data_IF_150375343690
#
_entry.id   IF_150375343690
#
_cell.length_a   1.000
_cell.length_b   1.000
_cell.length_c   1.000
_cell.angle_alpha   90.00
_cell.angle_beta   90.00
_cell.angle_gamma   90.00
#
_symmetry.space_group_name_H-M   'P 1'
#
loop_
_entity.id
_entity.type
_entity.pdbx_description
1 polymer ?
#
# COMPACT_ATOMS: atom_id res chain seq x y z
N UNK A 1 3.80 -42.60 -47.20
CA UNK A 1 3.61 -41.21 -47.00
C UNK A 1 2.71 -40.80 -46.64
N UNK A 2 2.92 -40.27 -45.13
CA UNK A 2 1.67 -39.73 -44.39
C UNK A 2 2.73 -38.93 -43.39
N UNK A 3 1.93 -37.49 -43.31
CA UNK A 3 2.94 -36.35 -43.07
C UNK A 3 3.20 -36.64 -41.17
N UNK A 4 3.91 -36.22 -41.02
CA UNK A 4 4.13 -35.75 -39.24
C UNK A 4 3.49 -34.67 -39.72
N UNK A 5 2.43 -34.17 -38.24
CA UNK A 5 1.81 -33.02 -37.66
C UNK A 5 2.80 -32.60 -36.29
N UNK A 6 3.37 -31.39 -36.80
CA UNK A 6 3.98 -30.94 -35.39
C UNK A 6 3.48 -30.10 -34.56
N UNK A 7 3.77 -29.64 -33.45
CA UNK A 7 2.97 -29.96 -32.36
C UNK A 7 2.43 -28.81 -32.58
N UNK A 8 1.32 -28.96 -31.74
CA UNK A 8 0.25 -27.94 -31.32
C UNK A 8 0.93 -27.13 -30.01
N UNK A 9 1.62 -26.25 -29.88
CA UNK A 9 1.45 -25.32 -28.85
C UNK A 9 0.74 -25.04 -27.88
N UNK A 10 -0.12 -25.84 -27.19
CA UNK A 10 -1.05 -25.42 -26.31
C UNK A 10 -0.45 -24.32 -25.26
N UNK A 11 0.02 -23.30 -25.70
CA UNK A 11 -0.20 -21.96 -24.90
C UNK A 11 -2.01 -21.89 -24.75
N UNK A 12 -2.86 -21.89 -23.40
CA UNK A 12 -3.89 -21.80 -23.57
C UNK A 12 -3.99 -20.90 -22.69
N UNK A 13 -4.33 -19.71 -23.51
CA UNK A 13 -4.58 -18.61 -22.52
C UNK A 13 -5.36 -18.51 -21.68
N UNK A 14 -4.62 -17.48 -20.94
CA UNK A 14 -4.56 -18.21 -18.97
C UNK A 14 -5.70 -17.20 -19.09
N UNK A 15 -7.25 -17.60 -19.58
CA UNK A 15 -8.29 -16.74 -19.11
C UNK A 15 -8.64 -16.91 -17.71
N UNK A 16 -7.39 -15.90 -16.65
CA UNK A 16 -8.77 -15.88 -15.48
C UNK A 16 -9.70 -15.90 -15.51
N UNK A 17 -10.50 -16.65 -15.13
CA UNK A 17 -11.39 -16.51 -15.05
C UNK A 17 -11.47 -15.53 -13.40
N UNK A 18 -12.22 -14.53 -13.40
CA UNK A 18 -12.53 -13.61 -11.89
C UNK A 18 -14.03 -13.69 -11.98
N UNK A 19 -14.18 -15.05 -11.44
CA UNK A 19 -15.32 -14.83 -10.65
C UNK A 19 -15.73 -14.19 -9.38
N UNK A 20 -15.59 -12.76 -9.83
CA UNK A 20 -15.97 -11.82 -8.67
C UNK A 20 -16.17 -10.36 -9.65
N UNK A 21 -16.67 -9.79 -9.78
CA UNK A 21 -17.00 -8.21 -10.57
C UNK A 21 -15.86 -7.31 -10.31
N UNK A 22 -15.55 -7.29 -11.35
CA UNK A 22 -14.02 -6.11 -11.35
C UNK A 22 -14.31 -4.61 -11.20
N UNK A 23 -14.76 -4.84 -10.35
CA UNK A 23 -15.35 -3.47 -9.34
C UNK A 23 -15.01 -3.53 -7.56
N UNK A 24 -14.20 -4.48 -7.46
CA UNK A 24 -13.95 -4.36 -5.69
C UNK A 24 -12.85 -3.26 -5.70
N UNK A 25 -13.15 -2.51 -5.29
CA UNK A 25 -12.51 -1.59 -4.68
C UNK A 25 -11.91 -1.44 -3.00
N UNK A 26 -10.63 -1.50 -3.03
CA UNK A 26 -10.21 -2.02 -1.72
C UNK A 26 -9.48 -0.46 -1.06
N UNK A 27 -9.73 -0.21 -0.01
CA UNK A 27 -9.18 0.80 0.48
C UNK A 27 -7.91 0.53 1.43
N UNK A 28 -7.03 0.94 2.17
CA UNK A 28 -5.95 0.40 2.49
C UNK A 28 -5.67 1.64 3.65
N UNK A 29 -5.89 1.24 4.60
CA UNK A 29 -4.93 1.73 5.57
C UNK A 29 -3.20 1.52 6.16
N UNK A 30 -2.40 2.26 6.07
CA UNK A 30 -0.91 1.72 6.48
C UNK A 30 -0.99 2.17 7.69
N UNK A 31 -0.27 1.48 8.80
CA UNK A 31 0.35 2.08 10.24
C UNK A 31 2.07 1.78 9.78
N UNK A 32 2.56 2.80 10.36
CA UNK A 32 3.96 2.70 10.47
C UNK A 32 4.42 3.04 11.84
N UNK A 33 5.61 2.73 12.27
CA UNK A 33 5.96 2.60 13.30
C UNK A 33 7.04 4.29 13.40
N UNK A 34 6.59 4.96 14.20
CA UNK A 34 7.12 6.48 14.48
C UNK A 34 7.77 6.68 15.45
N UNK A 35 8.15 5.79 16.73
CA UNK A 35 9.08 5.62 17.63
C UNK A 35 10.44 5.94 17.70
N UNK A 36 10.94 6.52 18.74
CA UNK A 36 12.45 6.75 18.80
C UNK A 36 13.07 5.63 17.98
N UNK A 37 13.07 4.75 18.57
CA UNK A 37 13.75 3.35 18.31
C UNK A 37 13.86 2.72 17.03
N UNK A 38 13.54 3.22 16.25
CA UNK A 38 13.07 2.67 14.75
C UNK A 38 14.49 3.45 13.91
N UNK A 39 14.55 4.44 14.83
CA UNK A 39 15.72 5.79 13.72
C UNK A 39 15.07 6.38 13.04
N UNK A 40 15.75 7.06 12.16
CA UNK A 40 15.40 8.14 11.36
C UNK A 40 16.02 7.08 10.23
N UNK A 41 16.42 6.30 9.66
CA UNK A 41 17.05 5.81 8.44
C UNK A 41 15.85 4.49 8.36
N UNK A 42 15.76 3.91 8.77
CA UNK A 42 14.45 2.72 9.23
C UNK A 42 13.64 3.35 8.81
N UNK A 43 12.64 4.47 9.43
CA UNK A 43 12.02 5.41 8.97
C UNK A 43 11.57 5.96 8.02
N UNK A 44 12.72 6.08 6.93
CA UNK A 44 13.04 6.34 5.69
C UNK A 44 13.03 5.36 4.84
N UNK A 45 12.79 4.55 5.04
CA UNK A 45 12.73 3.00 4.42
C UNK A 45 11.52 2.69 4.27
N UNK A 46 10.47 2.96 5.44
CA UNK A 46 8.67 2.74 5.58
C UNK A 46 8.40 3.92 4.58
N UNK A 47 9.05 5.20 4.58
CA UNK A 47 8.59 6.12 3.62
C UNK A 47 8.44 5.35 1.71
N UNK A 48 9.83 4.80 1.73
CA UNK A 48 10.18 4.42 0.73
C UNK A 48 8.64 3.69 0.06
N UNK A 49 9.05 2.00 1.01
CA UNK A 49 7.90 1.08 0.96
C UNK A 49 6.28 1.18 0.38
N UNK A 50 6.14 2.37 1.34
CA UNK A 50 4.92 3.19 0.99
C UNK A 50 4.68 4.11 -0.11
N UNK A 51 5.55 4.55 -0.58
CA UNK A 51 5.89 5.16 -2.10
C UNK A 51 5.35 3.99 -3.18
N UNK A 52 6.39 3.09 -2.87
CA UNK A 52 6.21 2.06 -3.97
C UNK A 52 5.07 1.59 -3.45
N UNK A 53 4.21 1.12 -2.90
CA UNK A 53 2.92 0.51 -2.51
C UNK A 53 1.80 1.67 -3.30
N UNK A 54 2.01 2.99 -3.19
CA UNK A 54 0.96 3.79 -3.53
C UNK A 54 1.22 4.19 -5.04
N UNK A 55 2.22 3.71 -5.66
CA UNK A 55 2.53 3.20 -7.51
C UNK A 55 1.75 1.98 -7.72
N UNK A 56 1.76 0.49 -6.89
CA UNK A 56 1.43 -0.67 -7.35
C UNK A 56 -0.06 -0.47 -7.24
N UNK A 57 -0.68 0.01 -6.09
CA UNK A 57 -2.19 0.09 -5.91
C UNK A 57 -2.95 0.98 -7.15
N UNK A 58 -2.23 1.81 -7.43
CA UNK A 58 -2.97 2.67 -9.01
C UNK A 58 -3.76 3.72 -8.07
N UNK A 59 -2.99 4.28 -6.94
CA UNK A 59 -4.66 5.18 -6.35
C UNK A 59 -4.92 6.27 -6.91
N UNK A 60 -6.09 6.28 -6.61
CA UNK A 60 -7.18 7.39 -7.58
C UNK A 60 -8.38 7.35 -7.26
N UNK A 61 -9.19 8.58 -8.09
CA UNK A 61 -10.72 8.76 -7.95
C UNK A 61 -11.51 7.62 -8.01
N UNK A 62 -10.79 6.76 -9.34
CA UNK A 62 -11.65 5.36 -9.76
C UNK A 62 -11.28 4.47 -8.90
N UNK A 63 -9.79 3.92 -8.22
CA UNK A 63 -8.91 3.21 -7.63
C UNK A 63 -8.86 3.41 -6.08
N UNK A 64 -8.10 2.38 -5.46
CA UNK A 64 -8.10 2.29 -4.51
C UNK A 64 -7.11 3.31 -4.00
N UNK A 65 -8.13 3.52 -2.44
CA UNK A 65 -7.62 4.75 -1.54
C UNK A 65 -6.44 4.50 -0.82
N UNK A 66 -5.90 5.11 0.20
CA UNK A 66 -4.35 5.02 0.84
C UNK A 66 -4.94 5.89 1.68
N UNK A 67 -4.50 5.20 3.29
CA UNK A 67 -4.43 6.19 4.55
C UNK A 67 -3.02 5.61 5.52
N UNK A 68 -2.96 7.19 6.02
CA UNK A 68 -1.59 6.22 6.83
C UNK A 68 -1.63 6.85 7.93
N UNK A 69 -1.03 6.18 9.25
CA UNK A 69 -1.42 6.44 10.47
C UNK A 69 -0.12 6.48 11.30
N UNK A 70 0.47 6.75 11.92
CA UNK A 70 1.89 6.64 12.55
C UNK A 70 1.22 6.50 14.15
N UNK A 71 2.34 5.17 14.58
CA UNK A 71 2.22 4.93 15.85
C UNK A 71 3.21 5.14 16.94
N UNK A 72 3.24 5.51 17.79
CA UNK A 72 4.43 5.85 18.79
C UNK A 72 3.77 5.54 20.06
N UNK A 73 3.85 7.10 21.26
CA UNK A 73 3.59 6.65 22.24
C UNK A 73 1.84 7.14 22.45
N UNK A 74 1.37 7.73 20.95
CA UNK A 74 0.18 7.46 20.86
C UNK A 74 -0.43 7.96 18.94
N UNK A 75 -1.05 7.16 18.72
CA UNK A 75 -1.16 7.05 17.60
C UNK A 75 -1.65 8.76 16.54
N UNK A 76 -1.34 8.72 15.81
CA UNK A 76 -1.00 10.26 14.74
C UNK A 76 -1.82 9.86 13.00
N UNK A 77 -2.95 10.46 12.67
CA UNK A 77 -3.26 9.99 11.82
C UNK A 77 -2.30 11.12 11.04
N UNK A 78 -1.65 10.81 10.02
CA UNK A 78 -1.02 11.92 8.88
C UNK A 78 -1.52 12.00 7.99
N UNK A 79 -2.43 10.92 7.08
CA UNK A 79 -3.55 11.14 6.10
C UNK A 79 -4.67 9.88 6.01
N UNK A 80 -5.81 10.30 6.01
CA UNK A 80 -6.80 9.77 5.96
C UNK A 80 -7.37 9.40 4.76
N UNK A 81 -7.99 8.05 4.14
CA UNK A 81 -8.60 7.82 3.07
C UNK A 81 -8.48 8.88 1.30
N UNK A 82 -9.15 9.58 2.33
CA UNK A 82 -10.01 10.70 1.13
C UNK A 82 -9.09 11.75 1.21
N UNK A 83 -7.92 12.11 1.67
CA UNK A 83 -6.88 13.26 1.71
C UNK A 83 -6.29 13.12 0.42
N UNK A 84 -5.89 12.41 -0.56
CA UNK A 84 -5.67 12.05 -1.91
C UNK A 84 -6.24 11.27 -2.24
N UNK A 85 -5.90 11.46 -3.83
CA UNK A 85 -6.78 10.98 -5.38
C UNK A 85 -6.04 11.25 -6.10
N UNK A 86 -4.78 11.00 -6.01
CA UNK A 86 -3.66 10.55 -7.11
C UNK A 86 -2.01 10.31 -6.61
N UNK A 87 -1.74 9.39 -7.06
CA UNK A 87 -0.05 8.92 -6.18
C UNK A 87 0.45 9.82 -6.12
N UNK A 88 0.81 10.64 -7.51
CA UNK A 88 2.07 11.78 -7.31
C UNK A 88 1.48 12.58 -6.24
N UNK A 89 0.50 13.16 -5.90
CA UNK A 89 0.16 14.00 -4.31
C UNK A 89 0.48 13.09 -3.58
N UNK A 90 0.04 12.17 -3.33
CA UNK A 90 0.27 10.84 -2.29
C UNK A 90 1.65 10.96 -1.57
N UNK A 91 2.73 10.90 -3.10
CA UNK A 91 3.99 9.97 -2.84
C UNK A 91 4.45 11.23 -2.39
N UNK A 92 3.99 12.57 -2.81
CA UNK A 92 5.12 13.84 -2.32
C UNK A 92 4.28 14.21 -0.72
N UNK A 93 3.36 13.88 -0.21
CA UNK A 93 2.46 13.84 1.33
C UNK A 93 3.79 13.12 2.35
N UNK A 94 3.55 11.38 1.16
CA UNK A 94 4.53 10.95 2.29
C UNK A 94 5.66 11.02 2.40
N UNK A 95 6.39 11.52 1.56
CA UNK A 95 8.33 12.30 1.82
C UNK A 95 7.80 13.49 3.02
N UNK A 96 7.06 13.90 2.95
CA UNK A 96 7.02 15.31 3.87
C UNK A 96 6.62 14.48 5.14
N UNK A 97 6.27 13.15 5.66
CA UNK A 97 5.63 13.23 6.94
C UNK A 97 7.11 12.74 8.06
N UNK A 98 7.10 13.45 8.99
CA UNK A 98 7.91 13.70 10.03
C UNK A 98 7.63 12.47 10.59
N UNK A 99 9.06 11.84 11.08
CA UNK A 99 9.11 11.03 12.48
C UNK A 99 8.32 11.69 13.67
N UNK A 100 7.78 10.93 14.24
CA UNK A 100 6.69 11.75 15.32
C UNK A 100 7.76 10.94 16.71
N UNK A 101 8.03 10.23 17.02
CA UNK A 101 9.03 9.38 18.26
C UNK A 101 7.71 9.05 19.08
N UNK A 102 8.57 9.10 20.29
CA UNK A 102 7.72 8.22 21.68
C UNK A 102 8.11 6.70 21.82
N UNK A 103 7.64 6.12 22.75
CA UNK A 103 8.05 4.55 22.65
C UNK A 103 6.93 3.76 21.51
N UNK A 104 7.61 2.63 21.11
CA UNK A 104 6.95 1.52 20.76
C UNK A 104 5.65 1.19 21.30
N UNK A 105 4.17 1.11 21.22
CA UNK A 105 3.49 0.79 21.46
C UNK A 105 2.41 0.42 20.61
N UNK A 106 2.72 -0.76 19.89
CA UNK A 106 1.41 -1.35 19.27
C UNK A 106 0.45 -1.92 19.64
N UNK A 107 0.56 -1.90 20.89
CA UNK A 107 -0.55 -2.35 21.31
C UNK A 107 -2.13 -1.51 22.04
N UNK A 108 -1.42 -0.11 21.95
CA UNK A 108 -2.08 0.74 22.30
C UNK A 108 -2.86 1.23 21.46
N UNK A 109 -2.32 0.99 20.07
CA UNK A 109 -2.85 1.34 18.86
C UNK A 109 -4.25 0.44 18.69
N UNK A 110 -3.85 -1.14 18.68
CA UNK A 110 -4.88 -1.78 18.20
C UNK A 110 -6.11 -1.85 19.14
N UNK A 111 -5.92 -1.26 20.25
CA UNK A 111 -7.17 -1.06 20.59
C UNK A 111 -8.33 0.26 20.70
N UNK A 112 -7.34 1.14 19.19
CA UNK A 112 -8.38 2.35 19.23
C UNK A 112 -8.78 2.14 17.67
N UNK A 113 -9.06 1.22 16.99
CA UNK A 113 -9.60 0.91 15.26
C UNK A 113 -10.52 -0.05 15.39
#
# INVERSE_FOLDING_TARGET
>A
GGPVKEGVNLRLPVETVALGGTNCKIDLVFLIDGSWSIGKRRFRLQKLFLNQMADVLDVGISGPLMGIVQYGDDPYTEFSLRSYFNSKDLKNAIDKIPQKGGYSNVGKFLSNI
#
